data_IF_809749936006
#
_entry.id   IF_809749936006
#
_cell.length_a   1.000
_cell.length_b   1.000
_cell.length_c   1.000
_cell.angle_alpha   90.00
_cell.angle_beta   90.00
_cell.angle_gamma   90.00
#
_symmetry.space_group_name_H-M   'P 1'
#
loop_
_entity.id
_entity.type
_entity.pdbx_description
1 polymer ?
#
# COMPACT_ATOMS: atom_id res chain seq x y z
N UNK A 1 -3.88 24.19 -14.36
CA UNK A 1 -3.01 24.25 -13.25
C UNK A 1 -2.23 23.46 -12.71
N UNK A 2 -0.92 23.05 -12.07
CA UNK A 2 -0.60 21.74 -11.79
C UNK A 2 -0.77 21.83 -10.20
N UNK A 3 -1.45 21.19 -9.44
CA UNK A 3 -1.59 21.19 -7.99
C UNK A 3 -0.58 20.96 -7.14
N UNK A 4 -0.56 21.64 -6.65
CA UNK A 4 0.86 21.34 -5.90
C UNK A 4 0.82 21.37 -4.56
N UNK A 5 1.18 20.11 -3.81
CA UNK A 5 0.76 19.86 -2.10
C UNK A 5 1.56 21.10 -1.26
N UNK A 6 0.97 21.48 -0.27
CA UNK A 6 1.33 22.39 0.78
C UNK A 6 1.20 21.85 2.29
N UNK A 7 2.49 21.48 2.69
CA UNK A 7 1.88 21.23 3.90
C UNK A 7 1.85 22.18 4.78
N UNK A 8 0.64 21.65 5.95
CA UNK A 8 -0.02 22.88 6.71
C UNK A 8 0.43 22.89 8.00
N UNK A 9 1.49 22.05 8.23
CA UNK A 9 1.87 22.48 9.43
C UNK A 9 4.08 22.23 8.67
N UNK A 10 4.59 22.93 9.63
CA UNK A 10 6.21 23.16 9.48
C UNK A 10 6.80 21.69 9.82
N UNK A 11 7.09 20.84 8.77
CA UNK A 11 7.63 19.09 9.04
C UNK A 11 9.49 19.62 8.79
N UNK A 12 10.26 19.77 10.03
CA UNK A 12 12.03 19.90 9.89
C UNK A 12 12.16 18.68 9.10
N UNK A 13 12.25 18.68 7.86
CA UNK A 13 13.20 17.59 7.08
C UNK A 13 14.72 17.31 7.12
N UNK A 14 15.72 18.23 7.74
CA UNK A 14 16.68 18.40 7.91
C UNK A 14 17.34 17.12 8.82
N UNK A 15 18.01 16.35 8.40
CA UNK A 15 18.52 15.47 9.06
C UNK A 15 20.30 15.76 8.67
N UNK A 16 20.76 16.03 10.42
CA UNK A 16 22.43 16.28 10.38
C UNK A 16 23.16 14.74 10.56
N UNK A 17 24.52 14.81 9.84
CA UNK A 17 25.35 13.82 9.34
C UNK A 17 25.39 12.87 10.92
N UNK A 18 25.46 13.49 12.06
CA UNK A 18 25.49 12.69 13.12
C UNK A 18 23.88 11.54 13.15
N UNK A 19 23.04 12.23 12.90
CA UNK A 19 21.73 11.11 13.26
C UNK A 19 21.54 10.70 11.95
N UNK A 20 22.38 10.50 11.02
CA UNK A 20 22.50 9.64 9.55
C UNK A 20 23.30 8.74 10.32
N UNK A 21 24.49 8.49 10.79
CA UNK A 21 25.66 7.82 11.31
C UNK A 21 24.47 7.07 12.39
N UNK A 22 23.88 8.03 13.17
CA UNK A 22 23.36 7.15 14.29
C UNK A 22 22.42 5.95 13.50
N UNK A 23 21.72 6.17 12.69
CA UNK A 23 20.66 5.66 12.24
C UNK A 23 21.16 4.23 11.37
N UNK A 24 22.23 4.66 10.96
CA UNK A 24 23.25 3.58 10.34
C UNK A 24 23.43 2.37 11.44
N UNK A 25 23.81 3.13 12.26
CA UNK A 25 24.45 2.17 13.40
C UNK A 25 23.32 1.46 14.12
N UNK A 26 22.16 2.31 14.28
CA UNK A 26 20.94 1.25 14.70
C UNK A 26 20.36 0.06 13.93
N UNK A 27 20.74 0.59 12.40
CA UNK A 27 19.96 -0.40 11.50
C UNK A 27 20.69 -1.76 11.86
N UNK A 28 21.75 -1.38 11.66
CA UNK A 28 23.11 -2.58 12.22
C UNK A 28 22.99 -3.61 13.39
N UNK A 29 22.73 -2.84 14.45
CA UNK A 29 22.33 -3.41 15.74
C UNK A 29 21.08 -4.18 15.94
N UNK A 30 19.82 -3.53 15.06
CA UNK A 30 18.68 -4.06 15.60
C UNK A 30 18.47 -5.09 14.48
N UNK A 31 18.87 -5.39 13.84
CA UNK A 31 18.61 -5.99 12.22
C UNK A 31 17.72 -7.71 12.79
N UNK A 32 18.30 -8.23 14.06
CA UNK A 32 18.22 -9.54 14.89
C UNK A 32 16.76 -9.37 15.69
N UNK A 33 16.53 -8.63 15.90
CA UNK A 33 15.84 -8.17 16.95
C UNK A 33 13.70 -8.05 16.23
N UNK A 34 14.27 -7.34 14.69
CA UNK A 34 12.72 -7.23 14.16
C UNK A 34 12.43 -7.75 13.77
N UNK A 35 12.59 -9.38 13.46
CA UNK A 35 12.41 -10.53 12.69
C UNK A 35 11.24 -11.27 13.93
N UNK A 36 10.09 -11.93 13.46
CA UNK A 36 9.02 -12.69 14.42
C UNK A 36 10.12 -13.85 13.89
N UNK A 37 10.19 -14.69 15.75
CA UNK A 37 10.79 -15.70 15.82
C UNK A 37 10.40 -16.79 15.08
N UNK A 38 8.84 -16.63 14.65
CA UNK A 38 7.58 -17.74 14.07
C UNK A 38 7.02 -17.02 13.24
N UNK A 39 7.12 -18.13 11.70
CA UNK A 39 5.50 -17.25 11.38
C UNK A 39 4.52 -16.88 11.55
N UNK A 40 3.89 -15.96 11.23
CA UNK A 40 2.69 -15.23 11.81
C UNK A 40 1.65 -16.21 11.76
N UNK A 41 0.59 -16.47 11.73
CA UNK A 41 -0.35 -17.58 11.23
C UNK A 41 -1.52 -16.66 10.47
N UNK A 42 -1.77 -17.38 8.97
CA UNK A 42 -2.63 -16.66 8.13
C UNK A 42 -3.78 -17.19 8.25
N UNK A 43 -4.72 -16.79 8.45
CA UNK A 43 -6.51 -16.99 8.71
C UNK A 43 -7.10 -16.33 7.16
N UNK A 44 -6.77 -17.29 6.47
CA UNK A 44 -7.85 -17.41 5.50
C UNK A 44 -9.43 -16.85 5.53
N UNK A 45 -10.22 -16.09 5.05
CA UNK A 45 -11.65 -15.41 5.44
C UNK A 45 -12.21 -16.76 4.76
N UNK A 46 -13.40 -17.49 5.26
CA UNK A 46 -14.68 -17.98 5.28
C UNK A 46 -15.04 -17.41 4.35
N UNK A 47 -15.44 -17.76 2.95
CA UNK A 47 -16.78 -17.03 2.17
C UNK A 47 -17.97 -17.29 2.59
N UNK A 48 -17.79 -18.24 3.13
CA UNK A 48 -19.22 -18.72 4.15
C UNK A 48 -20.44 -18.00 5.43
N UNK A 49 -19.47 -16.78 5.14
CA UNK A 49 -20.06 -15.98 6.27
C UNK A 49 -19.58 -14.26 6.14
N UNK A 50 -20.07 -14.33 4.64
CA UNK A 50 -19.57 -12.93 4.35
C UNK A 50 -20.89 -11.99 4.71
N UNK A 51 -20.38 -11.40 5.31
CA UNK A 51 -21.66 -10.09 6.29
C UNK A 51 -21.54 -8.88 5.18
N UNK A 52 -22.80 -8.39 4.99
CA UNK A 52 -22.66 -6.73 4.24
C UNK A 52 -22.15 -6.14 4.10
N UNK A 53 -21.29 -5.70 5.25
CA UNK A 53 -20.04 -4.99 6.37
C UNK A 53 -19.09 -5.84 6.68
N UNK A 54 -17.51 -5.58 6.44
CA UNK A 54 -16.60 -6.31 6.75
C UNK A 54 -15.04 -5.85 6.38
N UNK A 55 -14.29 -6.03 6.99
CA UNK A 55 -12.41 -5.33 6.98
C UNK A 55 -12.17 -6.89 6.90
N UNK A 56 -11.47 -6.99 5.67
CA UNK A 56 -10.09 -8.08 5.77
C UNK A 56 -8.92 -7.49 5.66
N UNK A 57 -7.81 -7.93 6.24
CA UNK A 57 -7.07 -6.79 6.00
C UNK A 57 -6.13 -8.23 5.56
N UNK A 58 -5.12 -7.53 5.05
CA UNK A 58 -4.25 -8.11 4.17
C UNK A 58 -2.79 -8.43 4.33
N UNK A 59 -2.84 -7.45 5.79
CA UNK A 59 -1.28 -7.48 6.12
C UNK A 59 -0.24 -5.80 6.09
N UNK A 60 0.50 -5.09 6.80
CA UNK A 60 0.56 -3.87 6.47
C UNK A 60 -0.58 -2.96 6.22
N UNK A 61 -0.68 -1.84 5.40
CA UNK A 61 -1.63 -1.05 4.98
C UNK A 61 -2.95 -1.38 4.42
N UNK A 62 -2.57 -2.81 3.92
CA UNK A 62 -3.63 -3.39 2.64
C UNK A 62 -4.57 -4.04 3.61
N UNK A 63 -5.72 -2.78 2.94
CA UNK A 63 -7.22 -3.97 3.74
C UNK A 63 -8.38 -3.79 2.53
N UNK A 64 -9.56 -4.70 2.59
CA UNK A 64 -10.61 -4.71 1.73
C UNK A 64 -11.65 -4.07 2.70
N UNK A 65 -12.31 -3.20 2.50
CA UNK A 65 -13.34 -2.69 3.35
C UNK A 65 -14.68 -3.04 2.19
N UNK A 66 -15.33 -3.71 2.89
CA UNK A 66 -16.90 -3.92 2.51
C UNK A 66 -17.82 -3.27 2.86
N UNK A 67 -18.23 -2.37 2.48
CA UNK A 67 -19.13 -1.46 3.44
C UNK A 67 -20.35 -1.07 2.37
N UNK A 68 -21.54 -1.14 2.81
CA UNK A 68 -23.28 -0.79 2.11
C UNK A 68 -23.21 -1.00 0.29
N UNK A 69 -22.88 -2.63 0.32
CA UNK A 69 -22.45 -3.31 -1.02
C UNK A 69 -21.15 -2.42 -2.08
N UNK A 70 -20.41 -2.09 -1.43
CA UNK A 70 -19.62 -1.50 -1.92
C UNK A 70 -17.73 -1.97 -1.33
N UNK A 71 -17.05 -2.60 -2.28
CA UNK A 71 -15.99 -2.90 -2.48
C UNK A 71 -14.40 -1.26 -2.15
N UNK A 72 -14.07 -1.58 -1.11
CA UNK A 72 -12.82 -0.76 -1.38
C UNK A 72 -11.59 -1.05 -0.96
N UNK A 73 -10.65 -0.74 -1.65
CA UNK A 73 -9.54 -1.26 -1.54
C UNK A 73 -8.70 0.09 -0.78
N UNK A 74 -8.03 -0.46 0.56
CA UNK A 74 -7.29 0.59 0.87
C UNK A 74 -5.40 0.12 0.60
N UNK A 75 -4.68 1.00 0.17
CA UNK A 75 -3.16 1.05 0.09
C UNK A 75 -2.69 -0.48 -0.41
N UNK A 76 -2.98 -1.27 -1.53
CA UNK A 76 -2.75 -2.16 -2.09
C UNK A 76 -1.27 -2.66 -1.75
N UNK A 77 -0.54 -3.10 -1.12
CA UNK A 77 0.53 -3.44 -1.30
C UNK A 77 0.57 -5.45 -0.93
N UNK A 78 0.92 -5.69 -2.25
CA UNK A 78 0.84 -7.38 -2.46
C UNK A 78 2.18 -7.71 -2.71
N UNK A 79 3.10 -6.50 -3.27
CA UNK A 79 4.45 -7.31 -3.82
C UNK A 79 4.90 -7.75 -2.65
N UNK A 80 6.22 -8.41 -3.14
CA UNK A 80 6.91 -9.53 -2.03
C UNK A 80 7.89 -8.25 -1.15
N UNK A 81 7.99 -6.97 -1.91
CA UNK A 81 8.83 -5.87 -0.95
C UNK A 81 8.39 -4.89 -1.25
N UNK A 82 8.31 -3.72 -0.07
CA UNK A 82 8.19 -2.39 -0.03
C UNK A 82 9.22 -1.53 -0.33
N UNK A 83 10.37 -1.53 -1.31
CA UNK A 83 11.25 -0.90 -1.16
C UNK A 83 11.65 -1.37 -2.92
N UNK A 84 12.26 0.56 -3.60
CA UNK A 84 13.06 0.01 -4.99
C UNK A 84 13.66 -0.52 -4.92
N UNK A 85 14.54 -1.18 -3.69
CA UNK A 85 16.03 -1.86 -4.13
C UNK A 85 15.25 -3.10 -2.94
N UNK A 86 14.92 -4.50 -4.00
CA UNK A 86 14.35 -5.63 -3.13
C UNK A 86 15.45 -6.78 -2.90
N UNK A 87 16.97 -6.38 -3.50
CA UNK A 87 17.62 -7.50 -2.75
C UNK A 87 18.69 -6.89 -1.36
N UNK A 88 18.04 -5.61 -1.09
CA UNK A 88 18.52 -5.14 0.26
C UNK A 88 17.26 -5.18 1.33
N UNK A 89 16.21 -5.51 1.26
CA UNK A 89 15.08 -5.33 1.84
C UNK A 89 14.19 -6.49 2.36
N UNK A 90 13.80 -6.51 3.46
CA UNK A 90 12.98 -7.73 3.94
C UNK A 90 11.83 -8.01 2.97
N UNK A 91 11.63 -9.29 2.94
CA UNK A 91 10.41 -9.68 2.02
C UNK A 91 9.09 -9.64 3.12
N UNK A 92 8.50 -9.56 2.50
CA UNK A 92 6.58 -10.03 3.44
C UNK A 92 6.82 -10.90 4.30
N UNK A 93 6.74 -11.41 5.09
CA UNK A 93 6.80 -12.62 6.08
C UNK A 93 5.07 -13.49 6.05
N UNK A 94 4.34 -13.24 5.52
CA UNK A 94 3.45 -13.84 5.44
C UNK A 94 3.11 -14.57 3.92
N UNK A 95 4.33 -14.45 2.88
CA UNK A 95 4.50 -15.36 1.95
C UNK A 95 3.98 -14.32 0.54
N UNK A 96 3.68 -15.44 -0.40
CA UNK A 96 3.23 -14.87 -1.46
C UNK A 96 1.62 -14.09 -1.51
N UNK A 97 0.79 -13.32 -1.90
CA UNK A 97 -0.54 -13.17 -2.26
C UNK A 97 -0.89 -13.29 -3.51
N UNK A 98 -2.00 -14.15 -3.45
CA UNK A 98 -2.63 -14.25 -4.95
C UNK A 98 -3.68 -13.28 -4.74
N UNK A 99 -4.06 -13.10 -5.89
CA UNK A 99 -4.88 -11.47 -6.57
C UNK A 99 -6.25 -12.61 -7.19
N UNK A 100 -6.00 -14.08 -7.13
CA UNK A 100 -7.03 -14.55 -8.06
C UNK A 100 -8.35 -14.61 -6.84
N UNK A 101 -8.67 -13.96 -5.91
CA UNK A 101 -9.76 -14.24 -5.31
C UNK A 101 -10.78 -13.38 -5.85
N UNK A 102 -12.09 -14.06 -5.66
CA UNK A 102 -13.13 -13.12 -6.12
C UNK A 102 -13.71 -12.06 -5.68
N UNK A 103 -13.80 -11.94 -4.82
CA UNK A 103 -13.73 -10.63 -4.00
C UNK A 103 -12.57 -9.52 -4.22
N UNK A 104 -11.75 -9.19 -5.32
CA UNK A 104 -10.43 -8.41 -5.63
C UNK A 104 -11.22 -8.62 -7.07
N UNK A 105 -11.98 -9.31 -7.63
CA UNK A 105 -12.44 -9.29 -9.57
C UNK A 105 -12.64 -7.72 -9.60
N UNK A 106 -13.95 -7.11 -8.99
CA UNK A 106 -14.45 -5.78 -9.17
C UNK A 106 -14.26 -5.02 -7.66
N UNK A 107 -13.30 -3.81 -8.12
CA UNK A 107 -13.41 -3.01 -7.09
C UNK A 107 -13.83 -1.30 -6.88
N UNK A 108 -14.84 -1.10 -6.46
CA UNK A 108 -15.44 -0.02 -6.41
C UNK A 108 -14.72 1.26 -6.66
N UNK A 109 -13.59 0.99 -5.27
CA UNK A 109 -12.38 2.20 -5.72
C UNK A 109 -10.96 1.71 -5.00
N UNK A 110 -10.06 2.18 -5.50
CA UNK A 110 -8.91 1.77 -5.03
C UNK A 110 -8.43 2.93 -4.16
N UNK A 111 -8.26 3.48 -2.73
CA UNK A 111 -8.14 4.17 -1.68
C UNK A 111 -6.14 4.81 -1.65
N UNK A 112 -5.47 5.13 -2.07
CA UNK A 112 -3.58 5.08 -1.69
C UNK A 112 -3.85 6.86 -0.92
N UNK A 113 -3.07 6.32 0.77
CA UNK A 113 -2.74 7.41 1.67
C UNK A 113 -2.16 8.19 0.89
N UNK A 114 -0.68 7.67 0.68
CA UNK A 114 0.39 8.66 0.27
C UNK A 114 1.33 7.64 -1.05
N UNK A 115 2.81 8.25 -1.26
CA UNK A 115 3.30 7.52 -2.41
C UNK A 115 4.81 6.48 -1.85
N UNK A 116 4.71 6.50 -0.77
CA UNK A 116 5.35 5.56 -0.41
C UNK A 116 5.57 4.02 -0.86
N UNK A 117 6.60 3.01 -0.56
CA UNK A 117 6.52 2.09 -1.35
C UNK A 117 5.57 0.96 -0.67
N UNK A 118 5.45 1.02 0.71
CA UNK A 118 4.65 0.04 1.78
C UNK A 118 3.24 0.29 1.42
N UNK A 119 2.63 1.67 0.65
CA UNK A 119 1.30 1.86 0.30
C UNK A 119 1.07 2.21 -1.06
N UNK A 120 1.87 2.71 -1.32
CA UNK A 120 2.01 2.54 -3.53
C UNK A 120 3.05 1.54 -3.89
N UNK A 121 2.17 0.21 -3.80
CA UNK A 121 3.04 -0.60 -4.77
C UNK A 121 2.93 -0.69 -6.11
N UNK A 122 3.69 -0.72 -6.96
CA UNK A 122 3.69 -0.84 -8.82
C UNK A 122 3.11 -1.68 -8.78
N UNK A 123 3.55 -3.32 -8.74
CA UNK A 123 3.15 -4.67 -8.62
C UNK A 123 1.16 -4.64 -8.87
N UNK A 124 1.31 -4.18 -7.42
CA UNK A 124 -0.63 -3.96 -6.93
C UNK A 124 -1.42 -3.44 -8.01
N UNK A 125 -0.60 -2.15 -8.02
CA UNK A 125 -1.52 -1.12 -9.23
C UNK A 125 -1.25 -2.08 -10.40
N UNK A 126 -0.40 -2.22 -11.24
CA UNK A 126 -0.16 -3.27 -12.38
C UNK A 126 -1.51 -4.49 -12.67
N UNK A 127 -1.34 -5.41 -11.12
CA UNK A 127 -2.52 -6.01 -11.13
C UNK A 127 -3.76 -6.09 -10.91
N UNK A 128 -4.34 -4.30 -9.92
CA UNK A 128 -5.31 -4.04 -9.98
C UNK A 128 -5.73 -2.95 -10.70
N UNK A 129 -5.53 -2.30 -11.61
CA UNK A 129 -5.61 -1.13 -12.65
C UNK A 129 -6.99 -1.52 -13.61
N UNK A 130 -7.47 -2.47 -14.22
CA UNK A 130 -8.49 -3.15 -14.94
C UNK A 130 -9.60 -3.42 -14.13
N UNK A 131 -8.85 -3.48 -12.70
CA UNK A 131 -10.17 -4.33 -11.58
C UNK A 131 -10.91 -3.36 -11.07
N UNK A 132 -10.31 -1.73 -10.66
CA UNK A 132 -10.48 -0.85 -9.96
C UNK A 132 -11.70 0.03 -10.71
N UNK A 133 -12.92 0.37 -10.09
CA UNK A 133 -13.23 1.55 -11.30
C UNK A 133 -12.87 2.77 -11.63
N UNK A 134 -12.43 3.19 -9.72
CA UNK A 134 -11.62 4.20 -9.42
C UNK A 134 -10.75 4.35 -8.86
N UNK A 135 -9.80 5.65 -8.58
CA UNK A 135 -8.59 5.52 -8.05
C UNK A 135 -9.06 6.92 -6.98
N UNK A 136 -8.75 7.10 -6.03
CA UNK A 136 -8.74 8.29 -4.73
C UNK A 136 -7.14 8.54 -4.55
N UNK A 137 -6.42 9.32 -4.36
CA UNK A 137 -5.28 10.04 -4.19
C UNK A 137 -4.65 10.80 -3.95
N UNK A 138 -4.06 11.20 -2.87
CA UNK A 138 -2.98 12.22 -2.75
C UNK A 138 -2.96 13.17 -3.66
N UNK A 139 -3.08 14.87 -3.78
CA UNK A 139 -2.01 15.63 -5.21
C UNK A 139 -0.75 15.29 -4.59
N UNK A 140 0.01 15.12 -6.54
CA UNK A 140 0.77 14.35 -7.15
C UNK A 140 1.25 13.23 -7.19
N UNK A 141 0.16 12.41 -6.73
CA UNK A 141 -0.06 10.86 -6.59
C UNK A 141 -0.53 10.04 -7.65
N UNK A 142 -1.27 10.99 -8.93
CA UNK A 142 -1.87 10.73 -9.93
C UNK A 142 -0.96 10.16 -10.77
N UNK A 143 -0.01 10.72 -10.85
CA UNK A 143 1.46 10.92 -11.88
C UNK A 143 1.81 9.68 -11.78
N UNK A 144 2.25 9.16 -10.54
CA UNK A 144 2.64 7.62 -10.47
C UNK A 144 1.64 6.50 -11.26
N UNK A 145 0.35 6.81 -10.93
CA UNK A 145 -0.56 6.09 -11.69
C UNK A 145 -0.52 6.23 -13.64
N UNK A 146 -0.90 7.51 -13.63
CA UNK A 146 -0.74 7.85 -15.11
C UNK A 146 0.60 6.96 -16.08
N UNK A 147 1.53 7.31 -15.30
CA UNK A 147 2.86 6.81 -15.44
C UNK A 147 2.90 5.07 -15.82
N UNK A 148 1.96 4.33 -14.84
CA UNK A 148 1.99 2.95 -15.13
C UNK A 148 0.82 2.66 -15.92
N UNK A 149 0.30 3.32 -16.54
CA UNK A 149 -1.21 3.21 -17.80
C UNK A 149 -2.52 3.08 -16.75
N UNK A 150 -2.92 3.68 -15.71
CA UNK A 150 -4.32 3.96 -15.12
C UNK A 150 -4.31 5.48 -16.45
N UNK A 151 -6.21 5.09 -17.01
CA UNK A 151 -6.65 6.27 -17.35
C UNK A 151 -6.47 7.32 -16.29
N UNK A 152 -6.73 8.40 -16.40
CA UNK A 152 -6.73 9.29 -16.30
C UNK A 152 -8.01 9.80 -15.46
N UNK A 153 -8.97 9.38 -16.59
CA UNK A 153 -10.68 9.43 -15.99
C UNK A 153 -10.78 8.87 -14.90
N UNK A 154 -10.19 7.55 -14.65
CA UNK A 154 -10.32 6.75 -13.24
C UNK A 154 -9.87 7.37 -12.05
N UNK A 155 -9.14 8.29 -12.18
CA UNK A 155 -8.25 8.79 -10.57
C UNK A 155 -8.98 10.71 -10.26
N UNK A 156 -8.80 10.17 -8.99
CA UNK A 156 -9.51 11.92 -8.76
C UNK A 156 -8.46 12.28 -7.67
N UNK A 157 -7.87 13.63 -7.36
CA UNK A 157 -7.03 13.58 -6.52
C UNK A 157 -7.52 14.89 -5.42
N UNK A 158 -7.33 14.95 -4.35
CA UNK A 158 -7.49 14.82 -2.91
C UNK A 158 -6.42 15.63 -2.53
N UNK A 159 -7.02 16.80 -1.45
CA UNK A 159 -5.50 17.17 -0.46
C UNK A 159 -5.80 16.91 0.95
#
# INVERSE_FOLDING_TARGET
>A
MKKKFINQIHTDVSFKPKDIIGLMTDYLKTKTKLRPIKNLPIVLSNKDNESLESLTWFGHSASLLKIEGKKLLLDPMFGDTSSPFPLFNSKRYSGTFSLEREDLQEIDAIIISHNHYDHLNYKSIMQLKDRAKHFYVPTGVAQYLIKWGVSPSKISEHN
#
